data_IF_667800020838
#
_entry.id   IF_667800020838
#
_cell.length_a   1.000
_cell.length_b   1.000
_cell.length_c   1.000
_cell.angle_alpha   90.00
_cell.angle_beta   90.00
_cell.angle_gamma   90.00
#
_symmetry.space_group_name_H-M   'P 1'
#
loop_
_entity.id
_entity.type
_entity.pdbx_description
1 polymer ?
#
# COMPACT_ATOMS: atom_id res chain seq x y z
N UNK A 1 -3.73 10.69 -6.19
CA UNK A 1 -4.60 10.27 -5.30
C UNK A 1 -3.23 10.37 -3.91
N UNK A 2 -3.64 10.72 -3.19
CA UNK A 2 -2.43 10.97 -1.77
C UNK A 2 -2.35 9.24 -1.57
N UNK A 3 -0.99 9.22 -0.61
CA UNK A 3 -0.63 8.03 0.24
C UNK A 3 -1.60 7.75 1.23
N UNK A 4 -2.28 9.33 1.64
CA UNK A 4 -2.99 9.01 2.93
C UNK A 4 -4.12 8.49 2.44
N UNK A 5 -4.87 9.23 1.05
CA UNK A 5 -6.36 8.37 0.82
C UNK A 5 -6.27 7.29 0.11
N UNK A 6 -5.21 6.67 -0.05
CA UNK A 6 -5.36 5.33 -0.46
C UNK A 6 -5.14 3.92 1.42
N UNK A 7 -4.71 4.52 2.23
CA UNK A 7 -4.34 4.15 3.49
C UNK A 7 -5.88 3.73 3.96
N UNK A 8 -6.59 5.50 3.89
CA UNK A 8 -8.15 5.22 4.40
C UNK A 8 -8.85 4.20 3.53
N UNK A 9 -8.57 4.05 2.62
CA UNK A 9 -9.47 3.63 1.54
C UNK A 9 -9.48 2.02 2.12
N UNK A 10 -8.18 1.65 1.93
CA UNK A 10 -7.85 0.03 2.98
C UNK A 10 -8.30 -0.11 3.84
N UNK A 11 -8.22 0.84 4.96
CA UNK A 11 -9.03 0.72 6.34
C UNK A 11 -10.51 0.14 5.95
N UNK A 12 -11.12 0.95 5.10
CA UNK A 12 -12.25 1.04 4.74
C UNK A 12 -12.52 -0.81 4.41
N UNK A 13 -12.07 -0.82 3.59
CA UNK A 13 -11.86 -2.14 2.97
C UNK A 13 -12.19 -3.17 3.88
N UNK A 14 -10.80 -3.45 4.37
CA UNK A 14 -10.19 -4.41 6.05
C UNK A 14 -11.96 -4.65 6.59
N UNK A 15 -12.31 -3.06 7.35
CA UNK A 15 -12.91 -3.03 8.11
C UNK A 15 -14.42 -3.71 7.80
N UNK A 16 -14.94 -3.38 6.42
CA UNK A 16 -16.40 -4.18 5.42
C UNK A 16 -16.06 -5.72 5.54
N UNK A 17 -15.21 -6.40 5.51
CA UNK A 17 -15.25 -7.60 5.44
C UNK A 17 -14.66 -8.04 6.66
N UNK A 18 -14.06 -7.06 7.62
CA UNK A 18 -13.81 -7.76 9.09
C UNK A 18 -14.67 -6.47 9.90
N UNK A 19 -16.05 -6.43 10.26
CA UNK A 19 -16.33 -4.99 11.01
C UNK A 19 -16.55 -5.26 12.89
N UNK A 20 -15.57 -6.51 13.38
CA UNK A 20 -15.96 -6.26 14.75
C UNK A 20 -14.52 -6.99 14.86
N UNK A 21 -13.77 -6.60 16.29
CA UNK A 21 -12.63 -7.17 16.84
C UNK A 21 -12.79 -8.99 16.87
N UNK A 22 -11.63 -9.31 16.59
CA UNK A 22 -12.00 -10.84 16.94
C UNK A 22 -12.01 -11.42 18.21
N UNK A 23 -12.70 -12.71 19.03
CA UNK A 23 -12.50 -12.53 20.25
C UNK A 23 -11.12 -12.71 21.30
N UNK A 24 -10.82 -11.94 21.87
CA UNK A 24 -9.71 -12.24 22.89
C UNK A 24 -8.84 -10.78 22.37
N UNK A 25 -9.74 -10.07 21.40
CA UNK A 25 -8.80 -8.94 21.00
C UNK A 25 -9.85 -7.34 21.51
N UNK A 26 -9.22 -6.02 21.80
CA UNK A 26 -10.05 -5.30 22.05
C UNK A 26 -9.76 -4.23 20.84
N UNK A 27 -11.03 -3.67 20.60
CA UNK A 27 -11.25 -2.86 19.47
C UNK A 27 -10.18 -2.13 19.32
N UNK A 28 -10.03 -1.43 19.87
CA UNK A 28 -8.87 -0.22 19.44
C UNK A 28 -7.12 -1.13 19.00
N UNK A 29 -7.13 -2.53 19.63
CA UNK A 29 -5.94 -3.33 19.41
C UNK A 29 -5.85 -3.68 17.99
N UNK A 30 -7.52 -3.95 17.56
CA UNK A 30 -8.53 -4.65 15.89
C UNK A 30 -7.70 -3.04 15.34
N UNK A 31 -8.63 -1.95 15.34
CA UNK A 31 -8.06 -0.68 14.71
C UNK A 31 -6.73 -0.29 14.35
N UNK A 32 -5.94 -0.48 15.50
CA UNK A 32 -3.98 -0.32 15.13
C UNK A 32 -3.78 -1.78 14.12
N UNK A 33 -4.40 -2.32 14.13
CA UNK A 33 -3.82 -4.04 13.40
C UNK A 33 -4.40 -3.60 11.84
N UNK A 34 -5.48 -3.14 11.85
CA UNK A 34 -6.16 -2.59 10.57
C UNK A 34 -5.38 -1.76 9.69
N UNK A 35 -5.06 -0.60 11.09
CA UNK A 35 -4.70 0.66 10.38
C UNK A 35 -3.16 0.23 10.02
N UNK A 36 -2.28 -0.42 10.68
CA UNK A 36 -0.52 -1.28 10.57
C UNK A 36 -0.90 -1.98 9.38
N UNK A 37 -1.74 -3.03 9.11
CA UNK A 37 -2.02 -4.08 7.37
C UNK A 37 -2.53 -2.80 6.33
N UNK A 38 -3.44 -1.33 6.44
CA UNK A 38 -3.49 -0.83 5.53
C UNK A 38 -2.07 0.20 5.09
N UNK A 39 -1.05 0.23 5.90
CA UNK A 39 -0.23 1.14 5.87
C UNK A 39 1.35 -0.10 5.21
N UNK A 40 1.10 -1.08 5.72
CA UNK A 40 2.09 -2.09 4.76
C UNK A 40 1.66 -1.92 3.50
N UNK A 41 0.74 -2.49 3.24
CA UNK A 41 -0.14 -2.42 1.63
C UNK A 41 0.44 -1.43 0.81
N UNK A 42 0.04 0.10 1.54
CA UNK A 42 0.32 0.68 0.98
C UNK A 42 1.49 1.49 0.42
N UNK A 43 2.73 0.69 1.06
CA UNK A 43 3.77 1.12 1.02
C UNK A 43 4.43 -0.59 0.46
N UNK A 44 4.04 -1.37 0.14
CA UNK A 44 4.21 -2.55 -0.67
C UNK A 44 3.79 -1.83 -2.44
N UNK A 45 2.76 -1.24 -2.21
CA UNK A 45 1.66 -0.21 -4.03
C UNK A 45 3.14 -0.36 -4.58
N UNK A 46 3.12 1.84 -3.07
CA UNK A 46 4.54 2.76 -3.94
C UNK A 46 6.12 1.62 -4.01
N UNK A 47 6.43 0.74 -3.20
CA UNK A 47 7.52 0.27 -3.62
C UNK A 47 7.20 -0.77 -5.40
N UNK A 48 6.18 -1.06 -5.20
CA UNK A 48 5.88 -1.53 -6.81
C UNK A 48 5.70 -0.85 -8.15
N UNK A 49 5.09 0.78 -7.47
CA UNK A 49 5.14 1.22 -8.71
C UNK A 49 6.18 2.13 -8.84
N UNK A 50 7.57 2.73 -7.50
CA UNK A 50 8.66 2.79 -8.20
C UNK A 50 9.42 1.95 -8.55
N UNK A 51 9.00 0.40 -8.63
CA UNK A 51 9.81 -1.01 -9.57
C UNK A 51 9.42 -0.80 -10.92
N UNK A 52 8.43 -0.48 -11.07
CA UNK A 52 7.82 -0.34 -12.65
C UNK A 52 8.26 1.52 -13.37
N UNK A 53 8.52 2.39 -12.17
CA UNK A 53 8.94 3.61 -12.88
C UNK A 53 10.42 3.85 -13.13
N UNK A 54 11.30 2.53 -12.89
CA UNK A 54 12.36 2.13 -13.39
C UNK A 54 12.48 2.33 -14.89
N UNK A 55 12.50 3.62 -15.48
CA UNK A 55 13.00 3.92 -16.41
C UNK A 55 13.94 2.86 -17.10
N UNK A 56 13.27 2.19 -17.81
CA UNK A 56 14.38 0.88 -19.12
C UNK A 56 15.41 1.67 -19.13
N UNK A 57 17.25 1.42 -18.97
CA UNK A 57 18.07 2.13 -19.47
C UNK A 57 17.87 1.96 -20.49
N UNK A 58 18.30 3.33 -20.97
CA UNK A 58 18.55 4.19 -22.35
C UNK A 58 19.66 3.56 -22.74
N UNK A 59 20.14 2.38 -23.11
CA UNK A 59 21.04 2.13 -23.80
C UNK A 59 20.92 3.07 -25.49
N UNK A 60 21.76 4.49 -24.81
CA UNK A 60 21.92 5.51 -25.79
C UNK A 60 22.28 4.94 -27.38
N UNK A 61 21.33 4.72 -28.28
CA UNK A 61 21.56 3.99 -30.06
C UNK A 61 23.36 4.42 -29.58
N UNK A 62 24.55 3.71 -30.03
CA UNK A 62 25.32 4.31 -30.65
C UNK A 62 25.56 5.33 -31.80
N UNK A 63 25.59 6.53 -31.49
CA UNK A 63 25.98 7.42 -33.11
C UNK A 63 26.26 6.65 -33.78
N UNK A 64 25.94 6.29 -35.14
CA UNK A 64 26.91 5.94 -36.06
C UNK A 64 26.80 6.55 -37.13
N UNK A 65 28.36 6.79 -37.32
CA UNK A 65 29.17 7.94 -38.06
C UNK A 65 28.44 8.11 -39.83
#
# INVERSE_FOLDING_TARGET
MTQHDTVEQLIQTIKSDLPDAPAGMSQDEFDRLCTNIARAIAAGMQMHENQHHQIKPDFGEPDRP
#
